data_IF_688724042577
#
_entry.id   IF_688724042577
#
_cell.length_a   1.000
_cell.length_b   1.000
_cell.length_c   1.000
_cell.angle_alpha   90.00
_cell.angle_beta   90.00
_cell.angle_gamma   90.00
#
_symmetry.space_group_name_H-M   'P 1'
#
loop_
_entity.id
_entity.type
_entity.pdbx_description
1 polymer ?
#
# COMPACT_ATOMS: atom_id res chain seq x y z
N UNK A 1 -13.95 -5.67 -23.73
CA UNK A 1 -14.22 -4.43 -23.11
C UNK A 1 -15.25 -4.49 -22.11
N UNK A 2 -15.06 -4.72 -21.18
CA UNK A 2 -16.46 -4.69 -19.55
C UNK A 2 -16.34 -3.29 -19.03
N UNK A 3 -17.17 -2.27 -19.83
CA UNK A 3 -17.04 -1.30 -18.71
C UNK A 3 -18.08 -1.90 -17.66
N UNK A 4 -17.74 -1.26 -16.11
CA UNK A 4 -18.24 -0.94 -15.28
C UNK A 4 -18.99 0.36 -15.01
N UNK A 5 -19.77 0.10 -14.83
CA UNK A 5 -20.42 1.80 -15.16
C UNK A 5 -20.65 1.82 -13.86
N UNK A 6 -19.96 3.15 -12.93
CA UNK A 6 -20.07 3.71 -11.43
C UNK A 6 -18.76 2.44 -10.92
N UNK A 7 -17.84 2.33 -11.48
CA UNK A 7 -16.40 1.77 -10.66
C UNK A 7 -15.52 2.69 -10.00
N UNK A 8 -15.87 3.90 -10.53
CA UNK A 8 -15.17 5.03 -10.38
C UNK A 8 -16.00 5.93 -9.28
N UNK A 9 -17.29 6.37 -9.03
CA UNK A 9 -18.09 6.94 -8.22
C UNK A 9 -17.53 7.22 -7.03
N UNK A 10 -17.21 5.93 -6.13
CA UNK A 10 -16.08 6.16 -5.23
C UNK A 10 -14.92 6.64 -5.07
N UNK A 11 -13.83 7.42 -5.09
CA UNK A 11 -12.46 7.83 -5.06
C UNK A 11 -12.05 6.85 -4.84
N UNK A 12 -11.17 6.67 -5.74
CA UNK A 12 -10.01 6.03 -5.72
C UNK A 12 -8.54 6.63 -5.58
N UNK A 13 -7.78 6.13 -4.80
CA UNK A 13 -6.17 6.97 -4.64
C UNK A 13 -5.37 6.11 -4.76
N UNK A 14 -3.95 6.49 -5.41
CA UNK A 14 -2.52 5.51 -5.10
C UNK A 14 -1.78 6.48 -4.29
N UNK A 15 -1.26 5.87 -3.54
CA UNK A 15 -0.55 6.41 -2.08
C UNK A 15 0.97 5.75 -2.34
N UNK A 16 1.82 6.58 -2.01
CA UNK A 16 3.29 6.48 -1.98
C UNK A 16 3.66 6.97 -0.39
N UNK A 17 4.16 5.48 0.28
CA UNK A 17 4.73 6.28 2.01
C UNK A 17 5.60 5.42 1.70
N UNK A 18 7.16 6.67 1.65
CA UNK A 18 8.34 6.27 2.31
C UNK A 18 8.77 6.47 3.56
N UNK A 19 9.84 5.55 3.80
CA UNK A 19 10.08 5.63 5.49
C UNK A 19 11.44 5.90 5.08
N UNK A 20 11.87 7.19 6.07
CA UNK A 20 13.39 7.38 6.76
C UNK A 20 13.72 7.07 7.46
N UNK A 21 15.21 7.16 8.02
CA UNK A 21 15.85 6.76 9.32
C UNK A 21 16.07 5.14 9.39
N UNK A 22 15.49 4.18 8.51
CA UNK A 22 15.80 2.94 7.63
C UNK A 22 17.47 2.66 7.12
N UNK A 23 18.04 2.06 7.31
CA UNK A 23 19.32 1.60 7.09
C UNK A 23 19.52 0.41 6.12
N UNK A 24 18.20 -0.45 6.39
CA UNK A 24 17.38 -1.65 5.45
C UNK A 24 16.27 -2.01 4.81
N UNK A 25 16.30 -2.93 4.73
CA UNK A 25 14.74 -3.86 3.79
C UNK A 25 14.11 -3.61 5.08
N UNK A 26 12.78 -2.66 5.60
CA UNK A 26 11.95 -2.25 6.43
C UNK A 26 10.65 -3.14 5.70
N UNK A 27 9.88 -2.50 5.01
CA UNK A 27 8.90 -3.62 4.49
C UNK A 27 8.71 -4.72 3.85
N UNK A 28 9.99 -5.30 3.57
CA UNK A 28 9.89 -6.64 2.92
C UNK A 28 10.15 -7.88 4.19
N UNK A 29 10.20 -7.18 5.26
CA UNK A 29 10.79 -8.10 6.28
C UNK A 29 9.42 -8.21 6.93
N UNK A 30 9.38 -9.97 7.07
CA UNK A 30 8.01 -10.50 7.39
C UNK A 30 7.08 -9.48 8.68
N UNK A 31 8.21 -9.15 9.50
CA UNK A 31 7.66 -8.34 10.97
C UNK A 31 6.88 -7.18 10.66
N UNK A 32 7.38 -6.65 9.77
CA UNK A 32 6.41 -5.20 9.45
C UNK A 32 5.26 -5.45 8.62
N UNK A 33 6.09 -6.03 7.20
CA UNK A 33 4.64 -6.02 6.58
C UNK A 33 3.32 -6.96 6.88
N UNK A 34 3.43 -7.77 8.18
CA UNK A 34 2.68 -8.12 9.05
C UNK A 34 2.14 -6.73 9.89
N UNK A 35 2.56 -6.20 10.33
CA UNK A 35 1.68 -4.94 11.16
C UNK A 35 1.20 -4.54 9.98
N UNK A 36 1.05 -3.89 8.94
CA UNK A 36 0.81 -2.87 7.88
C UNK A 36 -0.69 -3.68 7.39
N UNK A 37 0.08 -4.87 7.30
CA UNK A 37 -1.04 -5.58 6.61
C UNK A 37 -2.76 -6.13 7.66
N UNK A 38 -2.46 -6.22 8.99
CA UNK A 38 -2.85 -6.21 9.78
C UNK A 38 -3.77 -5.12 9.96
N UNK A 39 -3.06 -4.00 9.86
CA UNK A 39 -3.97 -2.77 9.70
C UNK A 39 -4.84 -2.39 8.88
N UNK A 40 -4.46 -2.58 7.62
CA UNK A 40 -5.05 -2.77 6.46
C UNK A 40 -6.79 -3.54 6.15
N UNK A 41 -6.36 -4.62 6.72
CA UNK A 41 -7.32 -5.57 6.60
C UNK A 41 -8.46 -5.24 7.84
N UNK A 42 -8.16 -4.84 9.20
CA UNK A 42 -8.81 -4.18 10.23
C UNK A 42 -9.86 -2.93 10.01
N UNK A 43 -8.85 -1.93 9.22
CA UNK A 43 -9.59 -1.11 8.03
C UNK A 43 -10.55 -1.29 7.17
N UNK A 44 -10.29 -2.35 6.19
CA UNK A 44 -11.00 -3.00 5.61
C UNK A 44 -12.48 -3.88 5.83
N UNK A 45 -12.43 -4.58 6.83
CA UNK A 45 -13.20 -5.30 7.64
C UNK A 45 -14.46 -4.36 8.34
N UNK A 46 -13.94 -3.27 9.29
CA UNK A 46 -14.58 -1.87 9.12
C UNK A 46 -15.11 -0.86 8.01
N UNK A 47 -15.10 -1.42 7.11
CA UNK A 47 -14.91 -0.57 5.87
C UNK A 47 -15.04 0.53 5.47
N UNK A 48 -13.69 1.19 6.18
CA UNK A 48 -13.43 2.51 6.20
C UNK A 48 -12.51 2.89 4.95
N UNK A 49 -11.77 1.85 4.33
CA UNK A 49 -11.53 2.25 3.48
C UNK A 49 -11.14 0.49 3.09
N UNK A 50 -11.34 0.02 1.33
CA UNK A 50 -10.73 -0.80 0.46
C UNK A 50 -9.54 -0.85 0.05
N UNK A 51 -8.68 -2.14 -0.11
CA UNK A 51 -6.82 -2.04 -1.02
C UNK A 51 -7.96 -2.69 -2.14
N UNK A 52 -7.36 -2.07 -2.91
CA UNK A 52 -7.32 -2.27 -4.46
C UNK A 52 -6.25 -2.97 -5.01
N UNK A 53 -5.38 -2.44 -4.87
CA UNK A 53 -3.84 -3.10 -5.20
C UNK A 53 -2.78 -2.97 -4.34
N UNK A 54 -1.38 -3.20 -3.78
CA UNK A 54 -0.63 -3.32 -3.85
C UNK A 54 0.99 -3.88 -3.79
N UNK A 55 1.65 -3.08 -3.30
CA UNK A 55 3.36 -3.47 -3.44
C UNK A 55 3.43 -2.59 -2.02
N UNK A 56 4.92 -3.44 -1.67
CA UNK A 56 5.78 -3.09 -0.44
C UNK A 56 7.30 -3.44 -1.50
N UNK A 57 8.19 -2.05 -0.99
CA UNK A 57 9.55 -2.10 -1.18
C UNK A 57 10.20 -2.13 0.27
N UNK A 58 11.18 -2.23 -0.07
CA UNK A 58 12.52 -2.17 0.91
C UNK A 58 12.34 -1.27 1.94
N UNK A 59 12.01 0.25 1.34
CA UNK A 59 11.67 1.72 1.66
C UNK A 59 10.63 2.15 1.77
N UNK A 60 9.56 1.64 0.74
CA UNK A 60 8.49 2.39 0.70
C UNK A 60 7.35 1.48 0.63
N UNK A 61 5.69 1.52 1.07
CA UNK A 61 4.69 1.29 0.63
C UNK A 61 3.43 1.97 -0.66
N UNK A 62 3.57 1.15 -1.59
CA UNK A 62 2.39 1.53 -2.56
C UNK A 62 0.96 1.14 -2.12
N UNK A 63 0.00 1.65 -2.34
CA UNK A 63 -1.22 1.20 -2.46
C UNK A 63 -2.24 2.24 -3.01
N UNK A 64 -3.03 1.08 -3.50
CA UNK A 64 -4.39 1.97 -4.51
C UNK A 64 -5.41 1.30 -2.87
N UNK A 65 -5.49 2.41 -2.95
CA UNK A 65 -7.35 2.58 -2.15
C UNK A 65 -8.73 3.02 -2.64
N UNK A 66 -9.78 2.16 -2.57
CA UNK A 66 -10.75 2.95 -2.24
C UNK A 66 -11.21 3.46 -1.14
N UNK A 67 -12.06 4.73 -1.45
CA UNK A 67 -13.00 5.64 -0.43
C UNK A 67 -14.09 4.59 0.24
N UNK A 68 -14.18 4.23 2.03
CA UNK A 68 -15.37 3.69 2.62
C UNK A 68 -15.87 4.76 3.25
N UNK A 69 -16.13 4.62 4.85
CA UNK A 69 -16.68 4.99 5.64
C UNK A 69 -16.08 6.44 6.08
N UNK A 70 -14.96 6.34 5.14
CA UNK A 70 -13.81 7.33 5.59
C UNK A 70 -13.04 7.98 4.49
N UNK A 71 -13.08 8.96 4.30
CA UNK A 71 -12.29 10.43 3.07
C UNK A 71 -10.96 9.91 3.50
N UNK A 72 -10.12 9.76 2.23
CA UNK A 72 -8.47 10.17 2.32
C UNK A 72 -7.62 11.02 3.80
N UNK A 73 -8.07 12.22 3.53
CA UNK A 73 -8.00 13.07 4.42
C UNK A 73 -8.17 12.54 6.05
N UNK A 74 -8.97 11.70 6.32
CA UNK A 74 -9.56 11.30 7.17
C UNK A 74 -8.85 10.34 7.75
N UNK A 75 -8.91 9.09 7.15
CA UNK A 75 -8.07 8.01 6.83
C UNK A 75 -6.39 7.87 7.38
N UNK A 76 -5.95 8.43 6.13
CA UNK A 76 -4.31 8.23 5.58
C UNK A 76 -3.35 8.96 6.63
N UNK A 77 -3.21 9.84 7.66
CA UNK A 77 -2.39 10.31 8.42
C UNK A 77 -2.66 9.10 9.62
N UNK A 78 -4.07 9.16 10.24
CA UNK A 78 -3.96 7.88 11.77
C UNK A 78 -3.19 6.41 11.23
N UNK A 79 -3.45 6.30 9.94
CA UNK A 79 -3.28 5.38 9.67
C UNK A 79 -1.93 4.82 9.86
N UNK A 80 -0.94 5.95 8.75
CA UNK A 80 0.32 5.82 9.02
C UNK A 80 0.77 6.15 10.23
N UNK A 81 0.28 6.87 11.32
CA UNK A 81 0.49 6.62 12.63
C UNK A 81 0.58 6.08 13.53
N UNK A 82 -0.44 5.03 13.44
CA UNK A 82 -0.62 3.74 14.23
C UNK A 82 0.26 2.83 13.67
N UNK A 83 0.36 2.68 12.25
CA UNK A 83 1.24 1.31 11.76
C UNK A 83 2.86 1.88 12.25
N UNK A 84 3.43 3.41 12.53
CA UNK A 84 4.99 3.42 12.69
C UNK A 84 4.75 3.36 14.67
N UNK A 85 3.81 3.85 15.05
CA UNK A 85 3.76 3.50 16.72
C UNK A 85 3.84 1.51 16.97
N UNK A 86 3.30 1.20 16.02
CA UNK A 86 3.01 -0.55 16.60
C UNK A 86 4.57 -0.80 16.35
N UNK A 87 5.51 -0.37 14.87
CA UNK A 87 7.07 -0.48 14.54
C UNK A 87 7.89 -0.13 15.55
N UNK A 88 7.59 1.33 16.54
CA UNK A 88 8.70 1.42 17.78
C UNK A 88 8.38 0.91 18.59
N UNK A 89 7.07 0.74 18.76
CA UNK A 89 6.51 -0.55 20.27
C UNK A 89 7.95 -2.03 19.99
N UNK A 90 7.68 -2.67 18.97
CA UNK A 90 8.47 -3.68 18.41
C UNK A 90 10.12 -3.63 18.30
N UNK A 91 10.32 -2.51 17.77
CA UNK A 91 12.03 -1.75 17.21
C UNK A 91 12.30 -0.12 17.86
N UNK A 92 12.25 -0.17 19.43
CA UNK A 92 12.52 0.91 20.32
C UNK A 92 13.71 2.00 19.46
N UNK A 93 14.63 0.91 18.85
CA UNK A 93 15.85 1.39 18.43
C UNK A 93 15.77 2.12 16.96
N UNK A 94 15.09 1.58 16.01
CA UNK A 94 15.18 2.03 15.21
C UNK A 94 14.12 3.34 14.96
N UNK A 95 14.53 4.29 14.46
CA UNK A 95 13.85 5.81 14.33
C UNK A 95 13.62 6.00 13.07
N UNK A 96 12.49 5.06 12.91
CA UNK A 96 11.48 5.41 11.70
C UNK A 96 10.80 6.59 11.64
N UNK A 97 10.80 6.71 10.48
CA UNK A 97 9.44 8.37 10.16
C UNK A 97 8.92 7.93 8.70
N UNK A 98 7.73 8.44 8.36
CA UNK A 98 7.43 8.54 6.79
C UNK A 98 8.26 10.61 6.46
N UNK A 99 8.25 9.67 5.36
CA UNK A 99 9.17 10.92 4.46
C UNK A 99 8.53 11.05 3.05
N UNK A 100 8.37 12.67 2.88
CA UNK A 100 7.66 12.61 1.20
C UNK A 100 6.67 11.79 0.37
N UNK A 101 5.81 11.96 1.61
CA UNK A 101 4.55 11.02 1.51
C UNK A 101 3.55 12.00 -0.11
N UNK A 102 3.10 11.07 -1.32
CA UNK A 102 2.46 11.42 -2.06
C UNK A 102 0.90 10.35 -2.24
N UNK A 103 0.25 11.01 -3.12
CA UNK A 103 -1.09 11.03 -3.04
C UNK A 103 -1.39 11.28 -5.01
N UNK A 104 -2.22 10.60 -5.38
CA UNK A 104 -2.48 10.56 -6.97
C UNK A 104 -3.77 10.33 -6.76
N UNK A 105 -4.73 11.27 -7.56
CA UNK A 105 -6.44 10.39 -7.42
C UNK A 105 -6.13 9.81 -9.00
N UNK A 106 -7.18 8.24 -8.96
CA UNK A 106 -7.19 7.59 -9.81
C UNK A 106 -8.99 8.56 -10.70
N UNK A 107 -8.33 8.56 -12.09
CA UNK A 107 -9.80 9.49 -12.12
C UNK A 107 -10.54 8.04 -13.12
N UNK A 108 -10.28 7.35 -13.63
CA UNK A 108 -10.57 6.31 -14.64
C UNK A 108 -10.17 4.55 -14.09
N UNK A 109 -10.83 4.11 -15.34
CA UNK A 109 -10.36 2.86 -15.77
C UNK A 109 -9.09 2.30 -15.94
N UNK A 110 -8.99 3.25 -16.70
CA UNK A 110 -7.69 3.17 -17.66
C UNK A 110 -6.69 3.92 -16.92
N UNK A 111 -6.99 4.94 -16.18
CA UNK A 111 -5.63 5.17 -15.21
C UNK A 111 -5.16 4.32 -14.04
N UNK A 112 -6.21 3.79 -13.71
CA UNK A 112 -6.32 2.63 -12.52
C UNK A 112 -5.46 1.12 -12.92
N UNK A 113 -6.07 0.78 -14.48
CA UNK A 113 -4.94 -0.41 -14.61
C UNK A 113 -3.51 0.29 -15.33
N UNK A 114 -3.26 1.48 -16.01
CA UNK A 114 -1.94 1.92 -15.81
C UNK A 114 -1.37 1.69 -14.96
N UNK A 115 -2.10 2.32 -13.84
CA UNK A 115 -0.84 2.27 -12.61
C UNK A 115 -1.05 1.39 -11.78
N UNK A 116 -1.93 0.31 -11.63
CA UNK A 116 -1.76 -1.25 -11.29
C UNK A 116 -0.71 -2.42 -12.42
N UNK A 117 -0.62 -1.52 -13.45
CA UNK A 117 0.68 -2.16 -14.22
C UNK A 117 2.04 -1.79 -13.86
N UNK A 118 1.75 -0.77 -13.73
CA UNK A 118 3.36 0.07 -13.00
C UNK A 118 3.92 -0.61 -11.71
N UNK A 119 3.01 -0.48 -10.55
CA UNK A 119 3.04 -0.70 -9.59
C UNK A 119 4.08 -2.69 -9.83
N UNK A 120 2.41 -3.27 -10.60
CA UNK A 120 3.12 -4.31 -10.73
C UNK A 120 4.45 -4.51 -11.26
N UNK A 121 5.11 -4.19 -12.12
CA UNK A 121 6.60 -3.90 -12.53
C UNK A 121 7.48 -3.26 -11.98
N UNK A 122 7.38 -2.14 -11.07
CA UNK A 122 8.24 -1.19 -10.48
C UNK A 122 9.21 -2.06 -9.37
N UNK A 123 8.78 -3.06 -8.88
CA UNK A 123 10.14 -3.73 -8.44
C UNK A 123 11.67 -4.83 -9.65
N UNK A 124 10.85 -4.80 -10.76
CA UNK A 124 11.72 -5.35 -11.59
C UNK A 124 12.58 -3.82 -12.23
N UNK A 125 11.76 -2.37 -12.53
CA UNK A 125 12.58 -1.93 -12.79
C UNK A 125 13.59 -0.98 -11.89
N UNK A 126 13.34 -1.70 -10.79
CA UNK A 126 14.67 -1.31 -9.33
C UNK A 126 15.15 -1.85 -9.32
N UNK A 127 15.42 -3.40 -10.36
CA UNK A 127 16.46 -4.56 -10.31
C UNK A 127 15.82 -5.09 -8.72
N UNK A 128 15.13 -5.34 -8.49
CA UNK A 128 14.49 -6.36 -7.27
C UNK A 128 13.86 -7.68 -7.71
N UNK A 129 13.56 -7.76 -8.62
CA UNK A 129 12.95 -8.70 -8.99
C UNK A 129 13.05 -9.09 -11.10
N UNK A 130 13.48 -10.03 -11.52
CA UNK A 130 13.33 -10.49 -12.80
C UNK A 130 12.03 -10.83 -13.50
N UNK A 131 11.16 -10.61 -12.61
CA UNK A 131 9.72 -11.03 -13.37
C UNK A 131 8.78 -10.63 -12.17
N UNK A 132 8.05 -9.55 -12.87
CA UNK A 132 7.04 -8.71 -11.64
C UNK A 132 5.78 -9.74 -10.67
N UNK A 133 5.64 -11.20 -11.39
CA UNK A 133 5.03 -11.97 -10.59
C UNK A 133 5.98 -12.58 -10.04
N UNK A 134 7.17 -13.06 -9.66
CA UNK A 134 8.01 -13.33 -8.75
C UNK A 134 8.49 -12.18 -7.30
N UNK A 135 7.78 -11.25 -7.51
CA UNK A 135 7.97 -10.45 -6.24
C UNK A 135 7.16 -10.84 -5.49
N UNK A 136 7.77 -10.84 -4.41
CA UNK A 136 6.62 -11.66 -3.04
C UNK A 136 5.62 -10.70 -2.46
N UNK A 137 5.75 -9.19 -2.20
CA UNK A 137 5.20 -8.58 -1.35
C UNK A 137 4.04 -7.56 -2.52
N UNK A 138 3.63 -7.92 -3.23
CA UNK A 138 2.64 -7.42 -4.31
C UNK A 138 1.36 -8.46 -3.75
N UNK A 139 0.06 -7.50 -4.87
CA UNK A 139 -0.81 -8.05 -4.89
C UNK A 139 -1.31 -9.63 -5.40
N UNK A 140 -0.25 -9.97 -6.32
CA UNK A 140 -0.42 -10.97 -7.06
C UNK A 140 0.28 -12.34 -5.95
N UNK A 141 1.50 -12.07 -5.44
CA UNK A 141 1.84 -13.26 -4.75
C UNK A 141 1.81 -12.73 -3.12
N UNK A 142 1.04 -11.96 -2.82
CA UNK A 142 0.15 -11.48 -1.53
C UNK A 142 0.86 -12.26 -0.36
N UNK A 143 2.01 -12.17 -0.27
CA UNK A 143 3.42 -12.55 0.95
C UNK A 143 2.52 -11.85 2.21
N UNK A 144 2.03 -10.57 2.18
CA UNK A 144 1.46 -9.38 3.20
C UNK A 144 0.22 -10.62 3.80
N UNK A 145 -0.38 -11.34 3.00
CA UNK A 145 -1.87 -11.48 3.17
C UNK A 145 -3.04 -10.20 3.48
N UNK A 146 -3.03 -9.28 2.72
CA UNK A 146 -3.81 -8.20 2.38
C UNK A 146 -5.25 -8.93 1.58
N UNK A 147 -6.00 -8.22 2.39
CA UNK A 147 -7.27 -9.17 1.81
C UNK A 147 -8.09 -8.20 0.46
N UNK A 148 -7.70 -9.13 -0.73
CA UNK A 148 -7.92 -7.77 -2.20
C UNK A 148 -9.29 -8.76 -2.40
N UNK A 149 -10.62 -8.51 -1.56
CA UNK A 149 -11.74 -9.02 -1.83
C UNK A 149 -12.75 -7.96 -3.06
#
# INVERSE_FOLDING_TARGET
>A
MNYLPNAFDTPVWYLVMPVCGAVEEVFTRKRYADIVAAKLNSDQLHALVKVEDYMFLPSSIHIMIREGALTLDLWWQPFMDAVLEEIRQLAPDEKLSWCNETYERIADAEAFEHRAYEMLFLPVWKGLATDPEGYAYNSVNNRAKIDLQ
#
